data_IF_553467408200
#
_entry.id   IF_553467408200
#
_cell.length_a   1.000
_cell.length_b   1.000
_cell.length_c   1.000
_cell.angle_alpha   90.00
_cell.angle_beta   90.00
_cell.angle_gamma   90.00
#
_symmetry.space_group_name_H-M   'P 1'
#
loop_
_entity.id
_entity.type
_entity.pdbx_description
1 polymer ?
#
# COMPACT_ATOMS: atom_id res chain seq x y z
N UNK A 1 -23.26 -5.64 11.61
CA UNK A 1 -22.85 -4.57 10.55
C UNK A 1 -24.25 -4.13 9.46
N UNK A 2 -24.61 -5.13 9.04
CA UNK A 2 -26.15 -4.47 7.63
C UNK A 2 -26.57 -4.02 9.04
N UNK A 3 -27.04 -3.68 9.72
CA UNK A 3 -28.06 -2.71 10.40
C UNK A 3 -27.43 -1.68 10.89
N UNK A 4 -25.84 -1.01 11.15
CA UNK A 4 -25.44 -0.17 11.37
C UNK A 4 -25.29 0.70 10.11
N UNK A 5 -24.75 0.01 8.48
CA UNK A 5 -24.82 0.38 7.20
C UNK A 5 -26.02 1.38 6.87
N UNK A 6 -27.36 0.27 7.53
CA UNK A 6 -28.85 1.65 7.09
C UNK A 6 -28.42 2.49 7.67
N UNK A 7 -28.30 2.84 8.73
CA UNK A 7 -28.38 4.44 9.89
C UNK A 7 -26.98 4.79 8.97
N UNK A 8 -25.99 4.49 8.75
CA UNK A 8 -25.35 5.47 8.26
C UNK A 8 -23.88 4.49 7.61
N UNK A 9 -23.56 5.18 6.22
CA UNK A 9 -22.67 4.25 5.52
C UNK A 9 -21.15 3.51 5.58
N UNK A 10 -21.03 2.44 5.93
CA UNK A 10 -19.86 1.82 6.75
C UNK A 10 -19.39 1.27 5.52
N UNK A 11 -17.51 1.48 5.95
CA UNK A 11 -16.63 1.07 5.42
C UNK A 11 -16.15 0.00 5.64
N UNK A 12 -15.37 -1.39 5.60
CA UNK A 12 -14.44 -2.51 6.38
C UNK A 12 -13.14 -2.29 5.78
N UNK A 13 -12.34 -2.01 6.43
CA UNK A 13 -10.98 -1.93 5.62
C UNK A 13 -10.17 -3.10 7.22
N UNK A 14 -9.83 -3.58 5.76
CA UNK A 14 -8.26 -4.62 5.97
C UNK A 14 -7.43 -4.73 5.53
N UNK A 15 -6.31 -4.89 6.84
CA UNK A 15 -4.86 -4.43 6.48
C UNK A 15 -3.95 -6.44 5.80
N UNK A 16 -4.50 -6.27 4.79
CA UNK A 16 -4.07 -7.54 3.79
C UNK A 16 -1.98 -7.41 4.13
N UNK A 17 -1.37 -6.20 3.96
CA UNK A 17 -0.18 -5.57 3.77
C UNK A 17 0.06 -6.14 2.60
N UNK A 18 0.32 -7.81 1.88
CA UNK A 18 0.62 -8.17 0.53
C UNK A 18 -0.44 -9.32 0.63
N UNK A 19 -0.02 -9.63 -0.87
CA UNK A 19 -0.77 -11.20 -1.40
C UNK A 19 0.21 -12.38 -0.88
N UNK A 20 1.61 -12.19 -0.48
CA UNK A 20 2.31 -13.29 -0.60
C UNK A 20 2.40 -13.83 0.95
N UNK A 21 2.37 -14.85 1.02
CA UNK A 21 2.17 -15.60 2.30
C UNK A 21 3.49 -15.79 2.84
N UNK A 22 4.29 -15.94 1.94
CA UNK A 22 5.52 -16.27 2.75
C UNK A 22 6.62 -15.18 3.21
N UNK A 23 5.67 -13.52 2.57
CA UNK A 23 6.24 -12.10 3.43
C UNK A 23 5.55 -12.08 4.45
N UNK A 24 3.96 -12.72 4.50
CA UNK A 24 3.13 -12.46 5.56
C UNK A 24 3.22 -13.31 7.02
N UNK A 25 4.32 -14.41 6.66
CA UNK A 25 4.61 -15.54 7.46
C UNK A 25 5.63 -14.86 8.06
N UNK A 26 6.48 -14.27 7.32
CA UNK A 26 8.13 -13.33 7.88
C UNK A 26 7.73 -12.43 8.65
N UNK A 27 6.52 -11.69 8.40
CA UNK A 27 6.27 -10.49 9.02
C UNK A 27 5.39 -10.44 10.65
N UNK A 28 4.96 -11.96 10.55
CA UNK A 28 4.31 -12.57 11.60
C UNK A 28 2.63 -11.77 11.75
N UNK A 29 2.46 -11.78 10.62
CA UNK A 29 0.72 -11.27 10.33
C UNK A 29 -0.25 -12.61 10.50
N UNK A 30 -0.08 -13.79 11.18
CA UNK A 30 -0.79 -14.38 11.54
C UNK A 30 -2.23 -15.00 10.45
N UNK A 31 -2.26 -14.21 9.21
CA UNK A 31 -3.17 -14.39 8.33
C UNK A 31 -2.18 -14.70 6.94
N UNK A 32 -3.78 -15.66 5.85
CA UNK A 32 -2.64 -15.84 4.43
C UNK A 32 -3.60 -15.26 3.85
N UNK A 33 -3.29 -15.03 2.49
CA UNK A 33 -3.92 -13.77 1.19
C UNK A 33 -5.47 -14.66 1.07
N UNK A 34 -5.53 -15.80 1.50
CA UNK A 34 -6.80 -16.63 0.54
C UNK A 34 -7.82 -15.89 2.05
N UNK A 35 -7.58 -15.99 3.34
CA UNK A 35 -8.19 -15.54 4.67
C UNK A 35 -8.47 -14.01 4.36
N UNK A 36 -7.72 -13.28 3.50
CA UNK A 36 -8.24 -11.75 3.03
C UNK A 36 -9.28 -11.42 2.21
N UNK A 37 -8.85 -12.68 0.93
CA UNK A 37 -10.21 -12.74 -0.45
C UNK A 37 -11.38 -13.23 0.19
N UNK A 38 -11.64 -14.55 1.00
CA UNK A 38 -12.34 -14.33 1.67
C UNK A 38 -13.57 -13.42 2.69
N UNK A 39 -12.71 -13.06 3.18
CA UNK A 39 -13.08 -11.60 4.43
C UNK A 39 -13.44 -9.91 3.27
N UNK A 40 -12.93 -9.60 2.38
CA UNK A 40 -13.22 -9.06 1.41
C UNK A 40 -14.63 -9.44 0.32
N UNK A 41 -14.80 -11.09 0.29
CA UNK A 41 -16.18 -11.52 -0.50
C UNK A 41 -17.04 -11.36 0.03
N UNK A 42 -16.75 -11.76 1.65
CA UNK A 42 -18.31 -11.80 2.41
C UNK A 42 -18.61 -10.55 3.11
N UNK A 43 -17.79 -9.36 2.88
CA UNK A 43 -18.08 -7.65 3.29
C UNK A 43 -18.73 -7.57 2.27
N UNK A 44 -18.58 -7.80 0.70
CA UNK A 44 -19.39 -7.31 -0.43
C UNK A 44 -20.57 -8.21 -0.88
N UNK A 45 -20.62 -9.20 -0.19
CA UNK A 45 -21.88 -9.48 -0.29
C UNK A 45 -22.73 -9.43 1.09
N UNK A 46 -22.50 -9.00 1.81
CA UNK A 46 -23.60 -8.38 2.83
C UNK A 46 -23.51 -7.25 1.97
N UNK A 47 -23.41 -6.67 1.48
CA UNK A 47 -23.86 -5.07 0.76
C UNK A 47 -22.76 -3.88 1.32
N UNK A 48 -21.60 -4.52 2.08
CA UNK A 48 -20.37 -3.21 2.71
C UNK A 48 -19.87 -2.64 1.95
N UNK A 49 -19.18 -1.59 2.24
CA UNK A 49 -17.82 -1.25 1.25
C UNK A 49 -16.59 -1.86 1.85
N UNK A 50 -15.61 -1.58 0.65
CA UNK A 50 -14.39 -2.53 1.36
C UNK A 50 -13.31 -1.85 0.80
N UNK A 51 -12.44 -1.65 2.15
CA UNK A 51 -11.01 -1.31 1.16
C UNK A 51 -9.49 -2.35 2.15
N UNK A 52 -8.80 -2.03 1.23
CA UNK A 52 -7.43 -2.50 1.69
C UNK A 52 -6.57 -1.99 1.70
N UNK A 53 -5.31 -2.19 3.08
CA UNK A 53 -4.13 -1.69 3.20
C UNK A 53 -3.12 -2.55 3.02
N UNK A 54 -2.34 -1.89 1.66
CA UNK A 54 -1.02 -2.59 1.82
C UNK A 54 0.34 -1.78 2.16
N UNK A 55 1.39 -2.59 1.98
CA UNK A 55 2.93 -2.06 2.70
C UNK A 55 3.44 -2.57 1.04
N UNK A 56 4.16 -1.37 0.81
CA UNK A 56 5.07 -0.98 0.08
C UNK A 56 6.98 -1.28 0.75
N UNK A 57 7.64 -2.59 0.02
CA UNK A 57 8.96 -2.76 0.75
C UNK A 57 9.08 -3.77 2.23
N UNK A 58 8.46 -4.34 2.09
CA UNK A 58 8.04 -5.90 3.64
C UNK A 58 9.26 -6.35 2.97
N UNK A 59 10.02 -6.98 4.16
CA UNK A 59 11.11 -8.26 3.60
C UNK A 59 10.88 -8.88 3.23
N UNK A 60 12.16 -9.20 2.22
CA UNK A 60 12.26 -10.15 0.68
C UNK A 60 10.90 -9.89 -0.46
N UNK A 61 10.57 -8.94 -0.42
CA UNK A 61 9.80 -8.23 -1.72
C UNK A 61 10.71 -7.00 -2.31
N UNK A 62 10.34 -7.42 -3.99
CA UNK A 62 10.57 -6.31 -4.78
C UNK A 62 9.66 -5.77 -5.35
N UNK A 63 10.18 -4.74 -6.08
CA UNK A 63 8.83 -3.98 -6.81
C UNK A 63 8.14 -4.65 -7.86
N UNK A 64 8.23 -6.33 -7.96
CA UNK A 64 7.38 -6.94 -9.22
C UNK A 64 6.43 -7.66 -7.94
N UNK A 65 7.18 -7.88 -6.69
CA UNK A 65 6.06 -8.34 -5.89
C UNK A 65 4.88 -7.20 -5.53
N UNK A 66 5.25 -6.31 -5.14
CA UNK A 66 4.54 -5.25 -5.05
C UNK A 66 3.21 -5.41 -5.97
N UNK A 67 3.26 -4.87 -7.02
CA UNK A 67 2.68 -4.71 -8.30
C UNK A 67 1.83 -5.73 -8.89
N UNK A 68 2.34 -7.23 -8.33
CA UNK A 68 1.72 -8.25 -8.28
C UNK A 68 0.74 -8.25 -7.04
N UNK A 69 0.71 -7.56 -5.81
CA UNK A 69 -0.74 -7.74 -4.88
C UNK A 69 -1.11 -6.54 -5.30
N UNK A 70 -0.97 -5.63 -5.58
CA UNK A 70 -1.97 -4.70 -6.54
C UNK A 70 -2.77 -5.00 -7.43
N UNK A 71 -2.33 -5.95 -8.30
CA UNK A 71 -2.88 -6.56 -9.50
C UNK A 71 -3.74 -7.49 -8.88
N UNK A 72 -3.45 -8.30 -7.71
CA UNK A 72 -4.47 -9.23 -7.00
C UNK A 72 -5.67 -8.85 -6.09
N UNK A 73 -5.32 -7.75 -5.47
CA UNK A 73 -6.01 -6.80 -4.76
C UNK A 73 -7.05 -6.17 -5.63
N UNK A 74 -6.39 -5.93 -6.59
CA UNK A 74 -7.48 -5.15 -7.55
C UNK A 74 -8.64 -6.34 -8.53
N UNK A 75 -8.12 -7.67 -8.50
CA UNK A 75 -9.74 -8.45 -8.61
C UNK A 75 -10.26 -8.69 -7.80
N UNK A 76 -10.52 -8.18 -6.79
CA UNK A 76 -11.49 -8.18 -4.98
C UNK A 76 -12.45 -7.15 -5.54
N UNK A 77 -13.57 -7.55 -4.83
CA UNK A 77 -14.60 -6.41 -4.69
C UNK A 77 -14.20 -5.44 -4.27
N UNK A 78 -13.71 -4.42 -4.30
CA UNK A 78 -13.10 -3.68 -2.99
C UNK A 78 -13.38 -2.52 -3.68
N UNK A 79 -13.56 -0.97 -2.87
CA UNK A 79 -13.49 0.12 -3.21
C UNK A 79 -12.62 0.74 -3.39
N UNK A 80 -11.40 0.43 -2.17
CA UNK A 80 -10.57 1.82 -1.77
C UNK A 80 -9.33 0.88 -1.62
N UNK A 81 -8.22 1.65 -1.99
CA UNK A 81 -6.81 0.97 -1.05
C UNK A 81 -6.13 1.97 -0.94
N UNK A 82 -5.94 1.36 0.37
CA UNK A 82 -4.67 2.48 1.20
C UNK A 82 -3.12 1.93 0.75
N UNK A 83 -2.18 2.56 0.74
CA UNK A 83 -0.82 2.41 0.50
C UNK A 83 0.33 3.17 1.65
N UNK A 84 1.02 2.13 2.39
CA UNK A 84 2.07 2.58 3.02
C UNK A 84 3.17 2.20 2.63
N UNK A 85 4.44 2.90 2.64
CA UNK A 85 5.81 2.58 2.63
C UNK A 85 6.16 2.10 3.92
N UNK A 86 6.97 0.98 3.83
CA UNK A 86 7.88 0.36 5.11
C UNK A 86 8.15 1.37 6.20
N UNK A 87 7.93 1.31 7.15
CA UNK A 87 8.61 2.09 8.08
C UNK A 87 9.21 1.61 9.02
N UNK A 88 10.37 1.75 9.51
CA UNK A 88 10.74 0.80 10.98
C UNK A 88 11.19 1.93 12.34
N UNK A 89 10.48 1.47 12.76
CA UNK A 89 9.92 2.08 13.85
C UNK A 89 10.81 1.33 15.26
N UNK A 90 11.04 2.63 16.35
CA UNK A 90 11.82 1.92 17.27
C UNK A 90 11.19 1.14 18.23
N UNK A 91 11.94 0.66 19.15
CA UNK A 91 10.80 -0.68 20.07
C UNK A 91 10.21 -2.29 18.47
N UNK A 92 10.01 -2.04 17.52
CA UNK A 92 9.04 -2.67 16.81
C UNK A 92 10.23 -4.04 16.89
N UNK A 93 9.95 -5.50 16.62
CA UNK A 93 10.56 -6.25 16.38
C UNK A 93 11.04 -5.97 15.66
N UNK A 94 11.04 -5.44 13.87
CA UNK A 94 11.29 -5.45 12.94
C UNK A 94 12.81 -4.61 12.94
N UNK A 95 13.00 -3.28 13.96
CA UNK A 95 14.02 -2.33 14.27
C UNK A 95 14.81 -3.61 14.86
N UNK A 96 14.51 -4.48 15.86
CA UNK A 96 15.42 -5.40 16.70
C UNK A 96 16.08 -6.45 15.38
N UNK A 97 15.24 -6.97 14.91
CA UNK A 97 15.68 -7.86 13.79
C UNK A 97 17.05 -7.24 13.01
N UNK A 98 16.84 -5.85 12.60
CA UNK A 98 17.68 -4.90 11.56
C UNK A 98 18.92 -5.17 12.37
N UNK A 99 18.86 -4.46 13.81
CA UNK A 99 20.14 -3.93 14.55
C UNK A 99 20.67 -5.74 15.06
N UNK A 100 20.10 -6.79 15.01
CA UNK A 100 21.22 -7.95 14.89
C UNK A 100 21.47 -8.57 13.68
N UNK A 101 21.11 -7.71 12.33
CA UNK A 101 21.75 -8.43 11.68
C UNK A 101 21.18 -9.68 11.48
N UNK A 102 19.42 -10.31 11.57
CA UNK A 102 18.74 -11.37 11.46
C UNK A 102 17.94 -10.79 9.97
N UNK A 103 17.64 -9.53 9.90
CA UNK A 103 17.04 -9.31 8.56
C UNK A 103 17.51 -8.10 7.72
N UNK A 104 17.35 -8.30 6.15
CA UNK A 104 17.94 -7.05 5.36
C UNK A 104 16.65 -6.64 4.45
N UNK A 105 16.75 -5.34 5.26
CA UNK A 105 15.70 -4.41 4.48
C UNK A 105 15.54 -3.34 4.04
N UNK A 106 15.34 -3.35 2.65
CA UNK A 106 15.58 -1.57 1.74
C UNK A 106 14.08 -0.88 1.88
N UNK A 107 14.78 0.14 2.07
CA UNK A 107 13.71 1.17 2.16
C UNK A 107 14.18 2.33 1.33
N UNK A 108 12.86 2.82 0.50
CA UNK A 108 12.66 3.05 -0.78
C UNK A 108 13.42 4.84 -0.18
N UNK A 109 14.11 5.43 -1.23
CA UNK A 109 14.02 6.84 -1.04
C UNK A 109 12.61 7.64 -1.65
N UNK A 110 12.72 8.94 -1.99
CA UNK A 110 11.14 9.61 -2.38
C UNK A 110 10.99 9.40 -3.43
N UNK A 111 11.88 9.29 -4.51
CA UNK A 111 12.17 9.41 -6.08
C UNK A 111 11.45 8.20 -6.30
N UNK A 112 12.17 7.06 -5.49
CA UNK A 112 11.67 5.79 -6.32
C UNK A 112 10.41 5.02 -5.52
N UNK A 113 9.79 5.76 -4.42
CA UNK A 113 8.72 5.65 -4.22
C UNK A 113 7.84 6.05 -4.77
N UNK A 114 8.14 7.54 -5.79
CA UNK A 114 7.12 8.15 -6.58
C UNK A 114 7.35 7.54 -7.74
N UNK A 115 8.42 6.65 -7.85
CA UNK A 115 8.07 6.13 -9.28
C UNK A 115 7.37 4.72 -9.59
N UNK A 116 7.49 4.00 -7.77
CA UNK A 116 6.90 3.05 -7.95
C UNK A 116 4.98 3.17 -7.78
N UNK A 117 4.57 4.42 -7.09
CA UNK A 117 2.93 4.79 -6.99
C UNK A 117 2.62 5.17 -8.53
N UNK A 118 3.52 5.87 -9.39
CA UNK A 118 3.34 5.89 -10.56
C UNK A 118 2.83 4.46 -11.49
N UNK A 119 3.43 3.64 -11.60
CA UNK A 119 3.49 2.59 -11.79
C UNK A 119 2.25 2.18 -10.90
N UNK A 120 2.02 2.06 -10.04
CA UNK A 120 0.61 1.44 -9.13
C UNK A 120 -0.81 2.02 -10.08
N UNK A 121 -0.45 3.76 -10.01
CA UNK A 121 -1.66 4.04 -10.53
C UNK A 121 -1.86 3.57 -11.81
N UNK A 122 -1.13 3.13 -12.60
CA UNK A 122 -1.13 2.89 -13.93
C UNK A 122 -2.23 1.24 -13.86
N UNK A 123 -1.95 0.45 -12.85
CA UNK A 123 -2.67 -0.85 -12.93
C UNK A 123 -3.87 -0.31 -11.85
N UNK A 124 -4.00 0.46 -11.18
CA UNK A 124 -5.57 0.79 -10.38
C UNK A 124 -6.33 0.77 -10.95
N UNK A 125 -7.23 -0.23 -11.29
CA UNK A 125 -8.51 0.85 -12.47
C UNK A 125 -9.66 1.71 -11.67
N UNK A 126 -10.23 2.64 -12.36
CA UNK A 126 -10.90 4.17 -11.91
C UNK A 126 -12.00 3.73 -11.07
N UNK A 127 -12.18 2.88 -11.60
CA UNK A 127 -13.57 1.91 -10.30
C UNK A 127 -13.13 1.68 -8.69
N UNK A 128 -11.86 1.48 -8.28
CA UNK A 128 -10.82 1.93 -7.28
C UNK A 128 -10.88 3.01 -6.19
N UNK A 129 -10.90 3.39 -5.83
CA UNK A 129 -10.10 5.17 -5.06
C UNK A 129 -9.25 4.54 -4.56
N UNK A 130 -7.59 5.27 -4.68
CA UNK A 130 -6.76 5.55 -4.04
C UNK A 130 -7.14 6.76 -2.91
N UNK A 131 -6.99 6.12 -1.54
CA UNK A 131 -7.27 7.28 -0.45
C UNK A 131 -5.90 7.30 -0.08
N UNK A 132 -4.91 6.96 -0.14
CA UNK A 132 -3.24 7.31 0.32
C UNK A 132 -2.31 6.57 -0.17
N UNK A 133 -0.76 7.28 -0.36
CA UNK A 133 -0.15 6.45 -0.83
C UNK A 133 1.49 6.25 0.19
N UNK A 134 1.30 7.27 1.58
CA UNK A 134 2.45 7.37 2.70
C UNK A 134 1.42 7.64 3.44
N UNK A 135 2.29 6.57 5.09
CA UNK A 135 1.64 7.07 6.40
C UNK A 135 2.53 7.69 7.24
N UNK A 136 2.80 8.31 8.66
CA UNK A 136 3.75 9.03 8.97
C UNK A 136 3.37 8.40 9.99
N UNK A 137 4.85 7.96 11.00
CA UNK A 137 5.25 7.38 12.19
C UNK A 137 5.39 8.92 13.05
N UNK A 138 5.51 8.55 14.38
CA UNK A 138 5.86 9.78 14.91
C UNK A 138 7.54 10.25 14.61
N UNK A 139 8.27 11.19 14.50
CA UNK A 139 9.57 11.83 14.43
C UNK A 139 10.44 11.27 14.97
N UNK A 140 10.20 10.94 16.39
CA UNK A 140 11.03 10.43 17.64
C UNK A 140 11.21 8.89 17.53
N UNK A 141 10.55 8.58 16.73
CA UNK A 141 9.66 6.81 17.21
C UNK A 141 10.31 6.18 15.61
N UNK A 142 10.63 7.03 14.28
CA UNK A 142 10.68 6.50 12.93
C UNK A 142 12.42 6.84 12.94
N UNK A 143 13.00 5.28 12.44
CA UNK A 143 14.13 4.86 12.32
C UNK A 143 14.17 5.38 10.66
N UNK A 144 13.92 5.03 9.32
CA UNK A 144 13.78 4.88 8.24
C UNK A 144 12.44 4.76 7.37
N UNK A 145 12.27 5.20 6.73
CA UNK A 145 13.16 6.35 6.05
C UNK A 145 12.54 7.45 6.49
N UNK A 146 13.61 8.58 6.38
CA UNK A 146 13.49 10.03 7.07
C UNK A 146 13.41 10.97 5.88
N UNK A 147 12.55 10.92 5.01
CA UNK A 147 12.05 11.59 4.39
C UNK A 147 11.98 13.18 4.38
N UNK A 148 11.27 13.19 5.63
CA UNK A 148 11.14 15.07 5.81
C UNK A 148 10.16 14.95 5.56
N UNK A 149 9.22 14.54 4.73
CA UNK A 149 8.41 15.44 4.22
C UNK A 149 6.79 14.77 4.82
N UNK A 150 6.03 16.15 5.14
CA UNK A 150 4.45 15.69 5.30
C UNK A 150 3.70 14.71 4.00
N UNK A 151 2.48 13.94 4.27
CA UNK A 151 1.72 13.75 3.70
C UNK A 151 1.71 14.41 2.17
N UNK A 152 0.44 15.84 2.37
CA UNK A 152 0.78 16.79 1.38
C UNK A 152 2.02 17.03 0.49
N UNK A 153 3.38 17.50 1.03
CA UNK A 153 3.75 17.70 0.35
C UNK A 153 4.61 16.13 -0.76
N UNK A 154 4.73 15.02 -0.49
CA UNK A 154 5.25 14.13 -0.89
C UNK A 154 3.36 13.62 -2.15
N UNK A 155 2.61 14.39 -1.81
CA UNK A 155 1.65 14.01 -2.85
C UNK A 155 1.37 14.97 -4.06
N UNK A 156 2.06 16.14 -3.85
CA UNK A 156 2.33 17.18 -4.51
C UNK A 156 3.58 16.73 -5.40
N UNK A 157 4.65 16.14 -4.93
CA UNK A 157 5.77 14.88 -5.72
C UNK A 157 5.21 14.53 -6.36
N UNK A 158 4.64 13.36 -6.07
CA UNK A 158 3.80 12.62 -7.10
C UNK A 158 2.86 12.76 -8.58
N UNK A 159 1.81 13.92 -8.41
CA UNK A 159 1.29 14.65 -8.86
C UNK A 159 2.08 15.15 -10.15
N UNK A 160 3.25 15.94 -9.98
CA UNK A 160 4.20 16.67 -10.41
C UNK A 160 4.57 15.45 -11.41
N UNK A 161 5.35 14.51 -10.78
CA UNK A 161 5.57 13.62 -11.63
C UNK A 161 4.63 12.57 -12.30
N UNK A 162 3.32 12.48 -12.34
CA UNK A 162 2.50 12.19 -13.33
C UNK A 162 2.19 12.82 -14.19
N UNK A 163 2.06 14.73 -14.20
CA UNK A 163 2.21 15.58 -15.09
C UNK A 163 3.07 15.37 -16.33
N UNK A 164 4.53 15.25 -15.49
CA UNK A 164 5.19 15.04 -16.79
C UNK A 164 5.26 13.82 -17.30
N UNK A 165 4.57 12.66 -17.16
CA UNK A 165 4.58 11.47 -17.80
C UNK A 165 3.48 11.59 -18.58
N UNK A 166 2.62 11.82 -18.25
CA UNK A 166 0.93 12.00 -19.07
C UNK A 166 1.64 13.00 -20.30
N UNK A 167 2.49 14.81 -20.09
CA UNK A 167 2.82 15.03 -20.98
C UNK A 167 3.89 14.21 -22.10
N UNK A 168 4.51 13.79 -21.91
CA UNK A 168 5.37 12.83 -22.48
C UNK A 168 4.95 11.88 -23.29
N UNK A 169 4.05 10.87 -22.81
CA UNK A 169 2.77 10.01 -23.20
C UNK A 169 2.04 10.47 -24.45
N UNK A 170 1.91 11.73 -24.22
CA UNK A 170 0.94 12.51 -25.22
C UNK A 170 1.41 12.95 -26.11
N UNK A 171 3.11 13.40 -26.34
CA UNK A 171 3.71 13.78 -27.09
C UNK A 171 4.48 13.10 -28.20
N UNK A 172 4.23 11.71 -27.52
CA UNK A 172 4.98 10.61 -28.43
C UNK A 172 4.29 9.65 -29.15
N UNK A 173 2.45 10.21 -28.94
CA UNK A 173 1.40 9.62 -29.65
C UNK A 173 1.10 10.81 -30.89
N UNK A 174 1.68 11.87 -30.76
CA UNK A 174 1.56 12.71 -31.92
C UNK A 174 2.57 12.93 -32.88
N UNK A 175 3.40 11.79 -32.85
CA UNK A 175 4.87 12.12 -33.65
C UNK A 175 4.07 10.56 -34.64
#
# INVERSE_FOLDING_TARGET
LSELNRIKPIIIEYGAETSHNRTLDLVNRHHTWQQVEDAVRRTHNFGLSCGLHLICGLPGENNDDILMTVKRACQLPIDTLKFHQLQIVKGSTLASQIENNEIVVRTFSVDEYIDLCCKIIGIVPRSIAIERFVSQAPADLLIAPRWGLKNYQFTNLLNNRLKVAIEQASAEVTQ
#
